data_IF_572006587440
#
_entry.id   IF_572006587440
#
_cell.length_a   1.000
_cell.length_b   1.000
_cell.length_c   1.000
_cell.angle_alpha   90.00
_cell.angle_beta   90.00
_cell.angle_gamma   90.00
#
_symmetry.space_group_name_H-M   'P 1'
#
loop_
_entity.id
_entity.type
_entity.pdbx_description
1 polymer ?
#
# COMPACT_ATOMS: atom_id res chain seq x y z
N UNK A 1 -31.38 -22.37 -63.42
CA UNK A 1 -32.19 -23.69 -62.50
C UNK A 1 -31.37 -24.24 -61.76
N UNK A 2 -30.65 -24.82 -61.90
CA UNK A 2 -29.17 -25.69 -61.21
C UNK A 2 -28.74 -24.99 -60.06
N UNK A 3 -28.01 -23.49 -60.98
CA UNK A 3 -27.11 -22.83 -60.00
C UNK A 3 -28.11 -21.87 -58.70
N UNK A 4 -29.44 -21.67 -58.74
CA UNK A 4 -30.41 -21.07 -57.90
C UNK A 4 -30.83 -22.48 -57.05
N UNK A 5 -30.98 -23.57 -57.64
CA UNK A 5 -31.12 -25.06 -56.71
C UNK A 5 -29.98 -24.96 -55.36
N UNK A 6 -28.45 -25.00 -56.07
CA UNK A 6 -27.47 -24.97 -54.74
C UNK A 6 -27.38 -23.87 -54.25
N UNK A 7 -27.91 -22.35 -54.62
CA UNK A 7 -27.81 -21.59 -53.67
C UNK A 7 -28.94 -21.60 -52.51
N UNK A 8 -30.02 -22.62 -53.16
CA UNK A 8 -30.65 -22.64 -52.20
C UNK A 8 -30.32 -23.50 -51.16
N UNK A 9 -30.08 -24.59 -51.51
CA UNK A 9 -29.90 -25.91 -50.77
C UNK A 9 -28.58 -25.36 -49.91
N UNK A 10 -27.44 -24.59 -50.18
CA UNK A 10 -26.60 -23.99 -49.53
C UNK A 10 -27.37 -23.13 -48.23
N UNK A 11 -28.04 -22.49 -48.38
CA UNK A 11 -28.51 -21.43 -47.35
C UNK A 11 -29.41 -22.54 -46.44
N UNK A 12 -30.09 -23.48 -47.24
CA UNK A 12 -30.77 -24.22 -46.15
C UNK A 12 -30.10 -25.63 -45.11
N UNK A 13 -28.68 -25.51 -46.07
CA UNK A 13 -27.81 -26.39 -45.10
C UNK A 13 -27.29 -25.72 -43.97
N UNK A 14 -27.39 -24.43 -44.30
CA UNK A 14 -26.09 -23.21 -43.24
C UNK A 14 -27.04 -22.87 -42.30
N UNK A 15 -28.78 -22.51 -42.56
CA UNK A 15 -29.81 -22.59 -41.73
C UNK A 15 -29.85 -23.36 -40.54
N UNK A 16 -30.40 -25.00 -41.01
CA UNK A 16 -30.12 -26.42 -40.51
C UNK A 16 -29.00 -26.60 -39.77
N UNK A 17 -27.32 -26.46 -39.82
CA UNK A 17 -26.35 -26.38 -39.74
C UNK A 17 -26.10 -25.32 -38.73
N UNK A 18 -26.73 -24.50 -38.19
CA UNK A 18 -26.79 -23.43 -37.10
C UNK A 18 -27.38 -24.25 -35.76
N UNK A 19 -26.55 -24.81 -35.06
CA UNK A 19 -26.80 -25.80 -33.53
C UNK A 19 -26.91 -24.57 -32.51
N UNK A 20 -28.23 -23.87 -32.28
CA UNK A 20 -28.56 -23.34 -31.15
C UNK A 20 -27.47 -22.89 -30.45
N UNK A 21 -26.52 -22.32 -30.54
CA UNK A 21 -25.40 -22.36 -29.22
C UNK A 21 -26.24 -22.28 -28.10
N UNK A 22 -26.48 -22.94 -27.56
CA UNK A 22 -27.06 -22.88 -25.87
C UNK A 22 -27.18 -22.25 -25.05
N UNK A 23 -26.85 -21.18 -25.35
CA UNK A 23 -26.65 -20.17 -23.97
C UNK A 23 -27.09 -20.82 -23.15
N UNK A 24 -26.13 -20.83 -21.98
CA UNK A 24 -26.43 -21.29 -20.69
C UNK A 24 -27.43 -20.13 -20.08
N UNK A 25 -28.13 -20.43 -19.06
CA UNK A 25 -28.72 -19.37 -18.27
C UNK A 25 -28.11 -18.68 -17.90
N UNK A 26 -28.35 -17.74 -17.30
CA UNK A 26 -28.02 -16.26 -17.16
C UNK A 26 -26.12 -15.69 -17.53
N UNK A 27 -25.68 -16.82 -18.32
CA UNK A 27 -23.88 -16.39 -18.85
C UNK A 27 -23.82 -14.81 -18.96
N UNK A 28 -22.62 -14.53 -18.32
CA UNK A 28 -22.66 -12.98 -18.39
C UNK A 28 -23.49 -12.05 -17.63
N UNK A 29 -24.20 -12.35 -17.11
CA UNK A 29 -24.80 -11.62 -16.04
C UNK A 29 -24.35 -11.10 -14.75
N UNK A 30 -24.40 -10.27 -14.47
CA UNK A 30 -24.14 -9.67 -13.15
C UNK A 30 -24.75 -10.76 -12.15
N UNK A 31 -24.06 -11.16 -10.78
CA UNK A 31 -24.70 -11.65 -9.83
C UNK A 31 -25.29 -10.80 -8.99
N UNK A 32 -24.91 -9.55 -8.74
CA UNK A 32 -25.73 -8.75 -8.11
C UNK A 32 -26.23 -7.28 -9.47
N UNK A 33 -26.89 -7.09 -10.13
CA UNK A 33 -27.22 -6.15 -11.08
C UNK A 33 -26.92 -4.79 -10.57
N UNK A 34 -27.60 -4.83 -9.22
CA UNK A 34 -28.50 -3.52 -8.91
C UNK A 34 -27.36 -3.09 -7.91
N UNK A 35 -25.46 -3.55 -7.32
CA UNK A 35 -24.84 -3.77 -6.51
C UNK A 35 -24.04 -2.21 -7.17
N UNK A 36 -23.47 -2.11 -8.25
CA UNK A 36 -22.84 -1.04 -9.24
C UNK A 36 -23.50 0.33 -8.74
N UNK A 37 -24.62 0.17 -8.55
CA UNK A 37 -25.48 1.56 -8.32
C UNK A 37 -25.37 1.94 -7.26
N UNK A 38 -25.13 1.07 -6.10
CA UNK A 38 -25.57 1.55 -4.84
C UNK A 38 -24.13 1.34 -3.94
N UNK A 39 -22.87 1.14 -4.46
CA UNK A 39 -21.69 0.41 -4.24
C UNK A 39 -20.58 1.62 -3.05
N UNK A 40 -21.17 2.70 -3.65
CA UNK A 40 -20.74 4.06 -3.01
C UNK A 40 -21.34 4.39 -1.57
N UNK A 41 -22.85 4.20 -1.30
CA UNK A 41 -23.57 4.21 -0.28
C UNK A 41 -22.96 3.09 0.63
N UNK A 42 -22.66 1.69 0.46
CA UNK A 42 -22.17 0.76 1.29
C UNK A 42 -21.32 1.61 2.61
N UNK A 43 -21.82 1.06 3.19
CA UNK A 43 -21.23 1.56 4.92
C UNK A 43 -20.97 0.39 6.04
N UNK A 44 -21.16 -0.62 5.88
CA UNK A 44 -20.53 -2.24 6.14
C UNK A 44 -20.09 -3.16 5.37
N UNK A 45 -19.06 -3.68 5.17
CA UNK A 45 -18.24 -4.80 5.23
C UNK A 45 -18.30 -5.67 6.21
N UNK A 46 -19.17 -7.18 5.97
CA UNK A 46 -18.95 -8.14 6.95
C UNK A 46 -18.23 -9.22 6.05
N UNK A 47 -17.35 -9.75 6.42
CA UNK A 47 -16.50 -11.07 5.93
C UNK A 47 -16.65 -12.42 6.99
N UNK A 48 -17.45 -13.60 7.09
CA UNK A 48 -17.75 -14.43 8.00
C UNK A 48 -17.16 -15.77 7.60
N UNK A 49 -16.62 -16.60 7.86
CA UNK A 49 -15.96 -17.39 8.12
C UNK A 49 -16.58 -18.65 9.08
N UNK A 50 -16.31 -20.18 9.40
CA UNK A 50 -16.81 -20.58 10.77
C UNK A 50 -16.15 -20.24 11.82
N UNK A 51 -14.86 -19.80 11.91
CA UNK A 51 -14.18 -19.60 12.82
C UNK A 51 -13.86 -17.81 13.13
N UNK A 52 -14.47 -17.25 11.87
CA UNK A 52 -13.94 -15.97 12.17
C UNK A 52 -14.52 -15.07 11.50
N UNK A 53 -15.39 -13.71 12.44
CA UNK A 53 -16.18 -12.51 11.80
C UNK A 53 -15.24 -11.44 11.85
N UNK A 54 -15.48 -10.48 10.47
CA UNK A 54 -14.23 -9.28 10.53
C UNK A 54 -15.48 -8.49 9.81
N UNK A 55 -15.76 -7.30 10.64
CA UNK A 55 -16.49 -6.14 10.22
C UNK A 55 -15.95 -4.78 9.97
N UNK A 56 -15.87 -4.27 9.12
CA UNK A 56 -15.56 -3.06 8.66
C UNK A 56 -16.82 -2.34 8.75
N UNK A 57 -16.66 -0.80 9.23
CA UNK A 57 -17.52 0.09 9.23
C UNK A 57 -17.34 1.99 8.69
N UNK A 58 -17.94 1.81 7.87
CA UNK A 58 -17.18 3.48 7.18
C UNK A 58 -17.96 4.50 8.30
N UNK A 59 -17.13 4.96 8.56
CA UNK A 59 -17.33 6.44 9.79
C UNK A 59 -16.71 7.24 8.78
N UNK A 60 -17.23 8.28 9.40
CA UNK A 60 -16.70 9.92 8.22
C UNK A 60 -15.48 9.83 7.36
N UNK A 61 -16.02 8.87 6.33
CA UNK A 61 -15.51 8.82 5.18
C UNK A 61 -13.82 7.68 5.32
N UNK A 62 -14.28 7.21 6.47
CA UNK A 62 -12.85 6.24 7.17
C UNK A 62 -12.91 4.72 7.16
N UNK A 63 -12.83 3.96 7.06
CA UNK A 63 -13.27 1.99 6.79
C UNK A 63 -12.27 2.02 8.31
N UNK A 64 -13.41 1.62 9.42
CA UNK A 64 -12.59 1.22 10.31
C UNK A 64 -13.01 -0.64 10.64
N UNK A 65 -12.47 -1.12 11.36
CA UNK A 65 -12.37 -2.50 11.92
C UNK A 65 -12.58 -2.99 13.33
N UNK A 66 -13.65 -3.30 13.22
CA UNK A 66 -14.15 -3.49 14.62
C UNK A 66 -13.54 -4.19 15.16
N UNK A 67 -13.38 -5.46 15.09
CA UNK A 67 -12.66 -6.69 15.78
C UNK A 67 -10.93 -6.06 16.20
N UNK A 68 -10.72 -4.49 15.81
CA UNK A 68 -9.61 -3.83 16.52
C UNK A 68 -9.40 -2.48 17.18
N UNK A 69 -11.07 -2.65 17.37
CA UNK A 69 -11.51 -1.53 18.55
C UNK A 69 -11.70 -0.28 17.49
N UNK A 70 -11.51 -0.02 16.55
CA UNK A 70 -12.01 1.00 15.02
C UNK A 70 -11.63 1.18 15.01
N UNK A 71 -9.42 0.72 14.33
CA UNK A 71 -8.42 0.91 14.11
C UNK A 71 -8.94 1.32 12.13
N UNK A 72 -8.28 1.84 11.89
CA UNK A 72 -8.50 2.06 10.26
C UNK A 72 -8.25 0.72 9.55
N UNK A 73 -8.65 0.35 8.43
CA UNK A 73 -8.26 -0.45 7.51
C UNK A 73 -8.13 -0.01 5.97
N UNK A 74 -7.31 -0.79 4.96
CA UNK A 74 -6.88 -0.66 4.10
C UNK A 74 -8.06 -0.31 2.99
N UNK A 75 -8.04 0.93 2.85
CA UNK A 75 -8.96 1.55 1.71
C UNK A 75 -9.44 0.79 0.84
N UNK A 76 -7.97 0.46 0.25
CA UNK A 76 -7.81 -0.06 -1.17
C UNK A 76 -8.11 -1.41 -1.24
N UNK A 77 -8.15 -2.30 -0.41
CA UNK A 77 -8.76 -3.77 -0.14
C UNK A 77 -10.30 -3.57 -0.17
N UNK A 78 -11.04 -2.64 0.70
CA UNK A 78 -12.26 -2.63 1.01
C UNK A 78 -12.99 -2.49 -0.62
N UNK A 79 -12.45 -1.35 -1.35
CA UNK A 79 -12.83 -0.77 -2.43
C UNK A 79 -12.79 -2.06 -3.82
N UNK A 80 -11.37 -2.75 -3.86
CA UNK A 80 -11.55 -4.51 -4.37
C UNK A 80 -12.41 -5.11 -4.22
N UNK A 81 -13.15 -5.13 -3.11
CA UNK A 81 -14.05 -6.36 -2.72
C UNK A 81 -15.13 -5.64 -3.34
N UNK A 82 -15.89 -4.37 -2.77
CA UNK A 82 -16.64 -3.57 -3.25
C UNK A 82 -17.19 -3.66 -5.35
N UNK A 83 -15.93 -3.66 -5.33
CA UNK A 83 -15.98 -3.60 -7.43
C UNK A 83 -15.92 -4.87 -7.62
N UNK A 84 -15.20 -5.83 -6.95
CA UNK A 84 -15.04 -7.08 -7.14
C UNK A 84 -16.41 -8.06 -6.91
N UNK A 85 -17.31 -7.50 -6.28
CA UNK A 85 -19.01 -8.19 -5.97
C UNK A 85 -19.71 -7.45 -7.09
N UNK A 86 -19.91 -6.12 -7.30
CA UNK A 86 -20.27 -5.61 -8.26
C UNK A 86 -20.34 -5.88 -9.62
N UNK A 87 -19.16 -6.47 -9.82
CA UNK A 87 -18.35 -6.46 -11.29
C UNK A 87 -18.42 -8.12 -11.65
N UNK A 88 -18.80 -9.12 -10.21
CA UNK A 88 -19.04 -10.60 -10.29
C UNK A 88 -20.14 -10.99 -11.35
N UNK A 89 -19.61 -11.68 -12.14
CA UNK A 89 -20.36 -12.54 -13.55
C UNK A 89 -20.39 -14.03 -13.32
N UNK A 90 -21.74 -13.99 -13.32
CA UNK A 90 -22.44 -15.80 -14.02
C UNK A 90 -21.57 -16.29 -14.96
N UNK A 91 -21.04 -17.28 -14.87
CA UNK A 91 -20.29 -18.40 -16.10
C UNK A 91 -21.23 -19.35 -16.80
N UNK A 92 -21.57 -19.96 -15.52
CA UNK A 92 -22.69 -21.28 -15.60
C UNK A 92 -23.24 -21.63 -14.36
N UNK A 93 -24.72 -21.88 -14.39
CA UNK A 93 -25.32 -22.69 -13.48
C UNK A 93 -24.70 -23.82 -12.90
N UNK A 94 -24.68 -24.07 -11.72
CA UNK A 94 -24.21 -25.68 -11.23
C UNK A 94 -25.06 -26.15 -10.75
N UNK A 95 -25.14 -26.73 -9.34
CA UNK A 95 -26.12 -27.44 -8.87
C UNK A 95 -27.22 -27.42 -8.26
N UNK A 96 -28.28 -27.26 -7.68
CA UNK A 96 -29.26 -27.35 -6.66
C UNK A 96 -29.57 -28.21 -5.62
N UNK A 97 -28.87 -29.14 -5.78
CA UNK A 97 -29.15 -30.55 -4.80
C UNK A 97 -27.81 -30.13 -3.33
N UNK A 98 -28.26 -29.50 -2.32
CA UNK A 98 -27.53 -28.88 -1.06
C UNK A 98 -26.44 -30.20 -0.60
N UNK A 99 -26.56 -31.76 -1.12
CA UNK A 99 -25.56 -32.69 -0.93
C UNK A 99 -24.10 -32.36 -1.65
N UNK A 100 -24.14 -31.43 -2.76
CA UNK A 100 -23.02 -31.22 -3.43
C UNK A 100 -22.38 -30.08 -2.90
N UNK A 101 -22.72 -29.04 -2.13
CA UNK A 101 -22.23 -27.82 -1.50
C UNK A 101 -20.84 -27.93 -0.98
N UNK A 102 -20.56 -29.38 -0.16
CA UNK A 102 -19.31 -29.76 0.05
C UNK A 102 -18.53 -29.81 -0.94
N UNK A 103 -18.32 -30.33 -2.20
CA UNK A 103 -17.58 -30.55 -3.28
C UNK A 103 -17.18 -29.12 -3.90
N UNK A 104 -17.71 -28.22 -3.56
CA UNK A 104 -17.75 -27.08 -4.21
C UNK A 104 -17.56 -25.78 -3.00
N UNK A 105 -17.24 -25.93 -1.75
CA UNK A 105 -16.99 -24.94 -0.77
C UNK A 105 -18.05 -24.30 -0.26
N UNK A 106 -19.71 -24.45 -0.57
CA UNK A 106 -20.58 -23.76 -0.53
C UNK A 106 -21.46 -23.98 1.16
N UNK A 107 -21.10 -24.84 1.84
CA UNK A 107 -21.86 -24.80 2.81
C UNK A 107 -22.14 -23.73 3.68
N UNK A 108 -23.20 -23.69 4.58
CA UNK A 108 -23.14 -22.98 5.19
C UNK A 108 -22.08 -22.68 6.40
N UNK A 109 -22.43 -21.39 7.28
CA UNK A 109 -20.81 -21.50 7.83
C UNK A 109 -21.35 -22.23 9.26
N UNK A 110 -23.07 -22.22 9.69
CA UNK A 110 -23.06 -23.15 10.89
C UNK A 110 -22.49 -24.72 10.62
N UNK A 111 -22.51 -25.24 9.24
CA UNK A 111 -21.93 -26.39 9.43
C UNK A 111 -20.70 -26.72 9.32
N UNK A 112 -20.75 -28.04 10.21
CA UNK A 112 -19.43 -28.65 10.37
C UNK A 112 -19.16 -28.80 9.30
N UNK A 113 -17.15 -28.76 9.43
CA UNK A 113 -16.38 -28.69 8.44
C UNK A 113 -16.52 -27.41 7.27
N UNK A 114 -17.31 -26.59 7.55
CA UNK A 114 -17.74 -25.63 6.59
C UNK A 114 -16.11 -24.65 5.90
N UNK A 115 -15.91 -24.80 4.94
CA UNK A 115 -14.73 -24.28 4.29
C UNK A 115 -15.19 -22.76 3.36
N UNK A 116 -16.45 -22.19 3.54
CA UNK A 116 -17.15 -21.36 2.60
C UNK A 116 -16.87 -19.78 3.51
N UNK A 117 -16.36 -18.62 2.73
CA UNK A 117 -16.66 -17.33 3.06
C UNK A 117 -18.10 -17.06 3.17
N UNK A 118 -19.16 -16.02 3.68
CA UNK A 118 -20.21 -15.17 3.72
C UNK A 118 -19.22 -14.32 3.52
N UNK A 119 -20.07 -13.40 2.82
CA UNK A 119 -19.86 -11.43 2.10
C UNK A 119 -20.96 -11.00 2.24
N UNK A 120 -21.35 -10.09 3.13
CA UNK A 120 -22.12 -8.81 3.20
C UNK A 120 -21.95 -7.92 3.24
N UNK A 121 -22.70 -6.77 1.97
CA UNK A 121 -22.49 -5.45 2.08
C UNK A 121 -24.09 -5.13 2.58
N UNK A 122 -23.80 -4.29 3.54
CA UNK A 122 -25.10 -2.55 3.85
C UNK A 122 -24.79 -1.75 3.21
N UNK A 123 -25.99 -0.99 3.07
CA UNK A 123 -26.06 0.48 2.91
C UNK A 123 -27.21 0.94 4.10
N UNK A 124 -27.22 1.98 4.34
CA UNK A 124 -27.91 2.55 5.66
C UNK A 124 -29.75 2.66 5.29
N UNK A 125 -29.81 2.28 4.23
CA UNK A 125 -31.64 2.38 3.11
C UNK A 125 -31.71 0.40 3.28
N UNK A 126 -30.33 -0.56 3.52
CA UNK A 126 -30.92 -1.74 2.70
C UNK A 126 -29.38 -2.96 3.92
N UNK A 127 -29.89 -3.40 4.77
CA UNK A 127 -29.10 -4.46 5.57
C UNK A 127 -28.32 -5.52 5.00
N UNK A 128 -29.00 -5.93 3.54
CA UNK A 128 -28.52 -6.88 2.32
C UNK A 128 -28.92 -6.91 0.90
N UNK A 129 -27.85 -5.30 0.98
CA UNK A 129 -27.26 -4.93 -0.06
C UNK A 129 -26.70 -5.56 -1.37
N UNK A 130 -26.09 -6.44 -0.58
CA UNK A 130 -25.53 -8.07 -1.30
C UNK A 130 -25.49 -9.28 -0.10
N UNK A 131 -25.42 -10.31 -0.31
CA UNK A 131 -25.24 -11.05 0.72
C UNK A 131 -24.69 -12.59 -0.45
N UNK A 132 -23.58 -13.15 -0.11
CA UNK A 132 -23.11 -14.34 -0.91
C UNK A 132 -22.13 -15.30 -0.32
N UNK A 133 -22.27 -16.33 -0.47
CA UNK A 133 -21.55 -17.55 0.27
C UNK A 133 -20.79 -18.11 -1.02
N UNK A 134 -19.32 -17.59 -0.93
CA UNK A 134 -18.04 -18.07 -1.42
C UNK A 134 -17.62 -19.38 -1.08
N UNK A 135 -17.32 -19.88 -2.33
CA UNK A 135 -16.28 -21.50 -1.82
C UNK A 135 -15.48 -21.45 -2.90
N UNK A 136 -15.07 -22.31 -2.77
CA UNK A 136 -13.80 -22.97 -3.95
C UNK A 136 -13.64 -21.91 -5.11
N UNK A 137 -12.32 -21.74 -5.43
CA UNK A 137 -11.59 -20.53 -6.66
C UNK A 137 -10.29 -21.73 -7.14
N UNK A 138 -10.62 -20.92 -8.43
CA UNK A 138 -9.32 -21.42 -9.12
C UNK A 138 -8.79 -20.38 -10.26
N UNK A 139 -7.69 -20.16 -10.45
CA UNK A 139 -7.29 -19.26 -11.88
C UNK A 139 -8.60 -19.31 -12.91
N UNK A 140 -9.07 -18.37 -13.70
CA UNK A 140 -10.07 -18.48 -14.88
C UNK A 140 -9.06 -19.02 -16.20
N UNK A 141 -9.50 -19.54 -16.83
CA UNK A 141 -9.33 -20.56 -18.45
C UNK A 141 -8.89 -19.14 -19.25
N UNK A 142 -7.71 -18.80 -19.33
CA UNK A 142 -6.92 -17.82 -20.84
C UNK A 142 -7.03 -16.46 -19.74
N UNK A 143 -7.49 -15.96 -18.71
CA UNK A 143 -6.78 -14.71 -17.41
C UNK A 143 -6.53 -15.43 -16.23
N UNK A 144 -4.99 -15.07 -16.00
CA UNK A 144 -4.71 -15.89 -14.92
C UNK A 144 -4.82 -14.52 -14.18
N UNK A 145 -5.12 -13.68 -14.12
CA UNK A 145 -5.68 -13.14 -13.14
C UNK A 145 -7.12 -12.35 -12.32
N UNK A 146 -7.71 -13.03 -13.14
CA UNK A 146 -9.58 -13.61 -12.67
C UNK A 146 -9.14 -14.54 -12.22
N UNK A 147 -10.42 -14.79 -11.46
CA UNK A 147 -10.88 -16.29 -10.86
C UNK A 147 -12.15 -16.95 -11.43
N UNK A 148 -11.87 -18.28 -11.48
CA UNK A 148 -13.59 -18.59 -11.71
C UNK A 148 -13.87 -19.32 -10.23
N UNK A 149 -14.90 -18.46 -9.70
CA UNK A 149 -15.86 -18.61 -7.79
C UNK A 149 -16.54 -19.12 -7.98
N UNK A 150 -16.65 -20.10 -6.91
CA UNK A 150 -18.25 -20.89 -6.92
C UNK A 150 -18.79 -20.33 -5.62
N UNK A 151 -19.84 -19.65 -6.43
CA UNK A 151 -21.07 -19.18 -5.37
C UNK A 151 -22.23 -19.54 -5.12
N UNK A 152 -22.79 -19.21 -4.13
CA UNK A 152 -24.48 -19.19 -3.70
C UNK A 152 -24.89 -17.89 -2.76
N UNK A 153 -26.34 -17.81 -3.08
CA UNK A 153 -26.73 -16.70 -2.11
C UNK A 153 -27.78 -17.58 -1.19
N UNK A 154 -27.28 -16.74 0.17
CA UNK A 154 -28.50 -17.90 1.21
C UNK A 154 -29.66 -17.92 0.79
N UNK A 155 -30.13 -19.07 1.25
CA UNK A 155 -32.04 -19.24 0.95
C UNK A 155 -32.34 -19.70 -0.44
N UNK A 156 -31.37 -19.38 -1.75
CA UNK A 156 -31.33 -19.96 -3.06
C UNK A 156 -30.37 -20.96 -3.08
N UNK A 157 -31.46 -22.04 -3.44
CA UNK A 157 -30.73 -23.71 -3.91
C UNK A 157 -29.67 -23.66 -4.68
N UNK A 158 -29.59 -22.40 -6.00
CA UNK A 158 -28.43 -22.55 -6.79
C UNK A 158 -27.69 -22.21 -6.72
N UNK A 159 -26.60 -23.00 -7.18
CA UNK A 159 -24.66 -22.81 -7.17
C UNK A 159 -24.67 -22.37 -8.57
N UNK A 160 -23.54 -21.23 -7.97
CA UNK A 160 -23.40 -21.14 -9.81
C UNK A 160 -21.45 -20.80 -9.42
N UNK A 161 -20.90 -21.07 -10.85
CA UNK A 161 -19.60 -20.72 -11.37
C UNK A 161 -19.61 -19.00 -11.26
N UNK A 162 -18.76 -18.72 -11.11
CA UNK A 162 -18.96 -17.01 -11.59
C UNK A 162 -17.50 -16.82 -12.07
N UNK A 163 -17.68 -15.44 -12.68
CA UNK A 163 -16.41 -15.20 -13.33
C UNK A 163 -15.37 -13.69 -12.57
N UNK A 164 -14.40 -13.34 -11.51
CA UNK A 164 -14.63 -12.15 -10.96
C UNK A 164 -13.07 -11.93 -10.39
N UNK A 165 -12.92 -11.01 -9.54
CA UNK A 165 -11.87 -10.99 -9.02
C UNK A 165 -12.00 -10.36 -7.51
N UNK A 166 -12.17 -11.62 -6.45
CA UNK A 166 -12.95 -11.27 -4.93
C UNK A 166 -11.68 -11.98 -3.79
N UNK A 167 -11.01 -11.28 -3.36
CA UNK A 167 -9.38 -11.05 -2.46
C UNK A 167 -10.14 -11.18 -1.36
N UNK A 168 -10.36 -12.35 -0.63
CA UNK A 168 -11.15 -12.02 0.60
C UNK A 168 -10.30 -12.58 1.48
N UNK A 169 -10.10 -11.05 2.47
CA UNK A 169 -9.23 -11.49 3.46
C UNK A 169 -10.17 -11.98 4.96
N UNK A 170 -9.50 -13.09 5.71
CA UNK A 170 -10.38 -13.94 6.49
C UNK A 170 -9.91 -13.69 7.86
N UNK A 171 -8.95 -13.09 8.11
CA UNK A 171 -8.09 -12.65 9.18
C UNK A 171 -8.48 -10.88 9.49
N UNK A 172 -8.60 -10.71 10.69
CA UNK A 172 -8.82 -9.42 10.75
C UNK A 172 -7.57 -8.04 10.79
N UNK A 173 -6.79 -8.63 11.17
CA UNK A 173 -5.24 -8.39 11.20
C UNK A 173 -4.76 -7.76 9.54
N UNK A 174 -5.37 -8.77 8.50
CA UNK A 174 -5.48 -8.44 7.15
C UNK A 174 -5.71 -7.15 6.24
N UNK A 175 -6.93 -6.85 7.50
CA UNK A 175 -7.54 -5.49 6.94
C UNK A 175 -6.62 -4.17 7.58
N UNK A 176 -5.57 -4.18 8.35
CA UNK A 176 -5.31 -3.22 8.95
C UNK A 176 -4.85 -2.68 7.73
N UNK A 177 -4.79 -0.96 7.99
CA UNK A 177 -3.57 0.09 7.21
C UNK A 177 -2.82 0.43 7.97
N UNK A 178 -1.96 -0.73 7.68
CA UNK A 178 -0.07 -0.78 8.39
C UNK A 178 0.41 0.27 8.07
N UNK A 179 0.27 1.03 7.43
CA UNK A 179 1.42 1.90 7.25
C UNK A 179 1.78 2.97 8.58
N UNK A 180 2.45 2.53 9.70
CA UNK A 180 2.69 3.68 10.59
C UNK A 180 3.29 5.01 10.94
N UNK A 181 4.66 4.69 9.84
CA UNK A 181 5.30 6.39 8.94
C UNK A 181 5.44 5.92 7.83
N UNK A 182 5.38 7.44 6.99
CA UNK A 182 5.21 7.53 5.71
C UNK A 182 6.07 8.63 5.27
N UNK A 183 7.62 8.89 5.76
CA UNK A 183 8.19 10.00 5.15
C UNK A 183 9.31 9.40 4.40
N UNK A 184 10.26 10.52 3.54
CA UNK A 184 11.19 10.29 3.22
C UNK A 184 13.08 10.03 3.54
N UNK A 185 13.65 9.24 2.71
CA UNK A 185 14.81 9.52 3.73
C UNK A 185 15.50 10.62 3.20
N UNK A 186 15.27 11.45 1.90
CA UNK A 186 15.52 12.77 1.68
C UNK A 186 15.50 13.79 2.43
N UNK A 187 13.81 13.83 3.51
CA UNK A 187 13.89 14.70 4.16
C UNK A 187 14.80 14.21 5.51
N UNK A 188 15.06 13.13 5.54
CA UNK A 188 15.38 12.92 7.04
C UNK A 188 17.28 13.47 6.96
N UNK A 189 17.50 14.34 8.44
CA UNK A 189 19.11 14.88 8.70
C UNK A 189 19.04 14.05 9.66
N UNK A 190 18.57 13.58 10.91
CA UNK A 190 19.41 12.86 11.79
C UNK A 190 18.46 12.02 12.78
N UNK A 191 19.32 10.76 13.06
CA UNK A 191 18.01 9.75 14.13
C UNK A 191 19.07 9.44 15.02
N UNK A 192 18.11 10.06 16.38
CA UNK A 192 18.89 9.74 17.43
C UNK A 192 18.45 8.43 18.15
N UNK A 193 18.98 7.19 18.42
CA UNK A 193 18.70 6.18 19.06
C UNK A 193 19.35 6.13 20.96
N UNK A 194 18.38 5.68 21.76
CA UNK A 194 18.89 5.95 23.15
C UNK A 194 18.10 4.53 23.83
N UNK A 195 19.62 3.88 24.54
CA UNK A 195 19.03 2.37 24.69
C UNK A 195 18.42 2.64 26.17
N UNK A 196 17.87 1.67 26.98
CA UNK A 196 17.83 1.74 28.25
C UNK A 196 18.27 1.77 29.66
N UNK A 197 20.01 1.61 28.90
CA UNK A 197 21.27 1.59 29.84
C UNK A 197 21.70 2.89 29.95
N UNK A 198 21.29 3.63 28.64
CA UNK A 198 21.97 5.03 28.24
C UNK A 198 22.40 5.01 27.36
N UNK A 199 23.27 4.32 27.02
CA UNK A 199 23.73 3.87 25.46
C UNK A 199 23.34 4.70 24.28
N UNK A 200 23.86 6.26 23.17
CA UNK A 200 22.96 6.50 22.46
C UNK A 200 23.77 6.17 20.90
N UNK A 201 22.70 5.84 19.97
CA UNK A 201 23.01 5.72 18.79
C UNK A 201 22.53 7.32 17.99
N UNK A 202 24.06 7.59 17.55
CA UNK A 202 23.40 8.98 16.50
C UNK A 202 24.26 8.13 14.88
N UNK A 203 22.88 8.62 14.29
CA UNK A 203 23.01 8.94 12.81
C UNK A 203 22.73 9.93 12.31
N UNK A 204 23.42 10.79 11.02
CA UNK A 204 23.02 11.81 10.38
C UNK A 204 23.52 12.27 8.66
N UNK A 205 23.20 12.83 7.94
CA UNK A 205 23.66 13.43 6.66
C UNK A 205 23.53 14.74 7.00
N UNK A 206 24.37 15.45 6.01
CA UNK A 206 25.05 17.15 6.12
C UNK A 206 23.58 18.03 5.34
N UNK A 207 23.25 17.04 4.38
CA UNK A 207 22.13 17.33 3.25
C UNK A 207 21.88 16.72 2.67
N UNK A 208 20.19 16.88 2.19
CA UNK A 208 19.37 16.36 1.29
C UNK A 208 19.58 14.85 0.29
N UNK A 209 20.54 15.95 -0.41
CA UNK A 209 21.11 15.25 -1.66
C UNK A 209 22.09 14.17 -0.74
N UNK A 210 22.74 13.72 0.03
CA UNK A 210 23.80 12.85 0.70
C UNK A 210 22.88 11.59 0.75
N UNK A 211 23.50 10.14 0.01
CA UNK A 211 23.10 9.06 -0.18
C UNK A 211 23.53 8.36 0.94
N UNK A 212 24.37 8.42 2.09
CA UNK A 212 24.58 7.68 3.27
C UNK A 212 24.41 9.07 4.54
N UNK A 213 24.01 8.15 5.29
CA UNK A 213 23.99 8.50 7.01
C UNK A 213 25.42 8.21 7.32
N UNK A 214 26.16 8.83 8.03
CA UNK A 214 27.49 8.57 8.93
C UNK A 214 27.07 8.36 10.18
N UNK A 215 27.77 7.64 10.49
CA UNK A 215 27.51 7.27 12.32
C UNK A 215 28.63 8.10 12.95
N UNK A 216 27.98 9.08 14.31
CA UNK A 216 28.73 9.93 14.91
C UNK A 216 29.86 9.18 15.56
N UNK A 217 31.00 10.04 16.01
CA UNK A 217 32.03 9.62 16.78
C UNK A 217 32.65 8.70 16.59
N UNK A 218 33.13 7.96 15.43
CA UNK A 218 34.08 6.81 15.25
C UNK A 218 34.83 6.80 16.20
N UNK A 219 35.34 5.51 17.35
CA UNK A 219 36.34 5.41 17.62
C UNK A 219 37.73 5.20 17.09
N UNK A 220 38.41 5.86 17.05
CA UNK A 220 39.84 5.50 16.60
C UNK A 220 40.31 4.31 16.40
N UNK A 221 40.81 4.11 14.76
CA UNK A 221 41.30 2.66 15.05
C UNK A 221 40.48 1.89 14.40
N UNK A 222 38.74 2.18 14.04
CA UNK A 222 37.48 1.62 13.76
C UNK A 222 37.31 1.99 12.56
N UNK A 223 36.48 1.27 11.41
CA UNK A 223 35.91 1.68 10.81
C UNK A 223 33.64 1.43 10.32
N UNK A 224 33.56 1.83 9.88
CA UNK A 224 32.30 1.60 9.87
C UNK A 224 32.33 -0.03 9.14
N UNK A 225 31.59 -0.84 9.33
CA UNK A 225 31.60 -2.17 8.82
C UNK A 225 30.16 -2.19 7.56
N UNK A 226 29.36 -1.61 7.70
CA UNK A 226 28.69 -1.60 6.89
C UNK A 226 27.62 -0.48 6.62
N UNK A 227 27.63 0.13 5.88
CA UNK A 227 27.41 1.82 5.15
C UNK A 227 25.75 0.64 5.16
N UNK A 228 25.16 -0.26 4.41
CA UNK A 228 23.87 -0.04 4.22
C UNK A 228 23.21 -0.66 5.48
N UNK A 229 23.93 -1.22 6.85
CA UNK A 229 23.48 -1.34 8.01
C UNK A 229 23.11 0.35 8.77
N UNK A 230 23.53 1.34 8.43
CA UNK A 230 23.75 2.49 9.13
C UNK A 230 23.10 3.41 8.37
N UNK A 231 22.48 3.15 7.07
CA UNK A 231 21.27 3.65 6.25
C UNK A 231 19.97 2.74 6.87
N UNK A 232 20.16 1.28 7.13
CA UNK A 232 18.97 0.55 7.30
C UNK A 232 17.96 1.28 9.34
N UNK A 233 18.99 1.55 9.71
CA UNK A 233 18.02 2.43 10.84
C UNK A 233 17.69 3.17 10.44
N UNK A 234 17.80 4.44 9.81
CA UNK A 234 17.08 5.84 9.03
C UNK A 234 15.50 4.70 7.92
N UNK A 235 16.38 4.10 7.36
CA UNK A 235 15.08 3.39 6.39
C UNK A 235 14.05 2.87 6.76
N UNK A 236 14.41 2.23 8.65
CA UNK A 236 13.49 1.57 8.75
C UNK A 236 12.23 2.29 9.77
N UNK A 237 12.70 3.05 10.59
CA UNK A 237 12.14 4.41 11.04
C UNK A 237 11.59 5.30 9.61
N UNK A 238 11.95 5.60 8.87
CA UNK A 238 11.04 6.32 8.06
C UNK A 238 10.08 5.33 7.33
N UNK A 239 9.51 4.11 7.03
CA UNK A 239 8.78 3.28 6.78
C UNK A 239 8.59 2.21 7.58
N UNK A 240 7.90 2.34 8.80
CA UNK A 240 7.52 1.14 9.56
C UNK A 240 6.41 0.92 9.46
N UNK A 241 6.06 -0.39 9.09
CA UNK A 241 4.87 -0.88 9.19
C UNK A 241 4.49 -1.49 10.75
N UNK A 242 3.28 -1.70 10.72
CA UNK A 242 2.30 -2.45 12.21
C UNK A 242 2.74 -4.27 11.58
N UNK A 243 2.53 -4.77 12.76
CA UNK A 243 1.99 -6.08 12.39
C UNK A 243 0.40 -5.75 13.22
N UNK A 244 0.37 -5.37 13.98
CA UNK A 244 -0.91 -5.81 14.88
C UNK A 244 -1.36 -3.87 15.43
N UNK A 245 -2.59 -3.87 16.20
CA UNK A 245 -2.83 -2.70 16.71
C UNK A 245 -3.58 -2.95 18.48
N UNK A 246 -3.31 -2.48 19.51
CA UNK A 246 -4.06 -2.12 20.60
C UNK A 246 -4.06 -0.92 21.01
N UNK A 247 -5.47 -0.37 21.73
CA UNK A 247 -5.25 0.96 22.73
C UNK A 247 -4.10 1.04 23.42
N UNK A 248 -3.84 2.26 23.67
CA UNK A 248 -2.75 2.56 23.88
C UNK A 248 -2.26 2.07 25.68
N UNK A 249 -3.62 1.80 26.43
CA UNK A 249 -3.69 1.73 27.40
C UNK A 249 -3.37 0.16 28.24
N UNK A 250 -3.40 -0.64 27.00
CA UNK A 250 -3.16 -2.19 26.95
C UNK A 250 -1.48 -2.55 27.01
N UNK A 251 -0.70 -1.32 26.55
CA UNK A 251 0.74 -2.24 26.76
C UNK A 251 1.14 -1.11 28.37
N UNK A 252 1.85 -1.36 28.65
CA UNK A 252 2.91 -0.53 29.62
C UNK A 252 3.98 -0.45 29.05
N UNK A 253 4.70 1.06 28.70
CA UNK A 253 5.80 1.12 28.10
C UNK A 253 6.58 1.54 29.51
N UNK A 254 6.20 1.51 30.46
CA UNK A 254 7.40 2.30 31.80
C UNK A 254 8.03 1.15 31.97
N UNK A 255 7.49 -0.14 32.73
CA UNK A 255 7.27 -1.30 33.30
C UNK A 255 8.69 -2.00 32.18
N UNK A 256 8.28 -2.27 30.80
CA UNK A 256 8.69 -2.74 29.72
C UNK A 256 9.62 -2.04 28.70
N UNK A 257 10.61 -1.60 29.43
CA UNK A 257 11.39 -0.66 28.75
C UNK A 257 12.44 -1.39 27.50
N UNK A 258 12.07 -0.66 25.95
CA UNK A 258 12.78 -1.01 24.49
C UNK A 258 13.73 0.33 24.82
N UNK A 259 14.10 0.40 23.34
CA UNK A 259 14.88 1.52 23.00
C UNK A 259 13.90 2.94 22.57
N UNK A 260 14.10 4.53 22.82
CA UNK A 260 13.71 5.19 22.20
C UNK A 260 14.26 5.68 21.14
N UNK A 261 13.52 5.77 19.49
CA UNK A 261 14.37 6.62 18.79
C UNK A 261 13.95 8.09 18.31
N UNK A 262 14.63 8.70 18.06
CA UNK A 262 13.95 10.21 17.43
C UNK A 262 14.47 10.57 16.14
N UNK A 263 13.46 10.50 15.31
CA UNK A 263 13.87 10.78 13.85
C UNK A 263 13.69 12.28 13.68
N UNK A 264 14.78 13.53 12.90
CA UNK A 264 14.62 14.73 12.77
C UNK A 264 14.63 14.73 11.35
N UNK A 265 13.77 15.47 10.17
CA UNK A 265 13.85 16.13 9.20
C UNK A 265 14.51 17.55 9.46
N UNK A 266 14.64 18.03 8.26
CA UNK A 266 15.57 19.26 7.35
C UNK A 266 14.66 20.62 7.57
N UNK A 267 12.87 19.82 7.65
CA UNK A 267 12.18 20.54 7.22
C UNK A 267 10.83 21.05 8.88
N UNK A 268 11.69 20.33 9.84
CA UNK A 268 10.84 20.98 11.25
C UNK A 268 10.29 19.77 11.37
N UNK A 269 9.60 18.66 11.01
CA UNK A 269 9.59 17.41 11.88
C UNK A 269 10.62 16.59 12.81
N UNK A 270 10.10 16.43 13.77
CA UNK A 270 10.33 15.40 14.72
C UNK A 270 9.38 14.54 15.29
N UNK A 271 9.98 13.36 15.28
CA UNK A 271 8.89 12.00 15.08
C UNK A 271 9.90 11.33 16.51
N UNK A 272 9.07 10.96 17.19
CA UNK A 272 9.60 10.17 18.60
C UNK A 272 8.80 8.82 18.92
N UNK A 273 10.07 7.73 18.51
CA UNK A 273 9.27 6.20 18.89
C UNK A 273 10.04 5.94 20.19
N UNK A 274 8.65 5.33 21.05
CA UNK A 274 8.84 4.96 22.28
C UNK A 274 8.85 3.23 22.08
N UNK A 275 9.60 2.08 22.21
CA UNK A 275 8.85 0.48 21.92
C UNK A 275 9.17 0.53 23.44
N UNK A 276 8.73 -0.87 23.54
CA UNK A 276 8.28 -1.78 24.80
C UNK A 276 8.49 -2.89 24.65
N UNK A 277 8.94 -4.02 24.99
CA UNK A 277 8.51 -5.88 24.71
C UNK A 277 8.10 -5.99 25.58
N UNK A 278 6.88 -6.92 25.66
CA UNK A 278 6.00 -7.06 26.16
C UNK A 278 5.66 -8.88 25.80
N UNK A 279 5.94 -9.79 26.88
CA UNK A 279 5.88 -10.81 26.69
C UNK A 279 7.09 -11.19 25.00
N UNK A 280 6.42 -12.42 24.50
CA UNK A 280 7.42 -12.51 23.09
C UNK A 280 7.19 -11.09 21.85
N UNK A 281 6.15 -10.14 21.83
CA UNK A 281 5.91 -8.88 21.71
C UNK A 281 6.68 -7.87 21.46
N UNK A 282 7.06 -6.96 20.66
CA UNK A 282 7.32 -5.42 20.78
C UNK A 282 6.37 -4.79 20.22
N UNK A 283 5.82 -3.81 20.74
CA UNK A 283 4.86 -2.89 20.92
C UNK A 283 5.53 -1.59 20.38
N UNK A 284 5.71 -0.51 19.82
CA UNK A 284 5.71 1.01 19.72
C UNK A 284 4.62 1.83 20.07
N UNK A 285 5.00 3.03 20.45
CA UNK A 285 4.06 4.12 20.79
C UNK A 285 5.24 5.36 19.62
N UNK A 286 3.87 6.34 19.21
CA UNK A 286 4.60 7.42 17.93
C UNK A 286 4.18 8.63 18.20
N UNK A 287 4.67 9.81 18.49
CA UNK A 287 4.18 11.06 18.63
C UNK A 287 5.36 11.88 17.58
N UNK A 288 4.52 12.93 16.62
CA UNK A 288 5.38 13.73 16.03
C UNK A 288 5.52 15.33 16.77
N UNK A 289 6.58 16.46 16.34
CA UNK A 289 6.25 17.55 16.50
C UNK A 289 6.63 18.13 15.61
N UNK A 290 6.24 19.75 15.54
CA UNK A 290 7.18 20.50 14.57
C UNK A 290 8.34 21.41 15.44
N UNK A 291 9.45 21.55 15.24
CA UNK A 291 10.36 22.03 15.36
C UNK A 291 11.26 23.07 14.77
N UNK A 292 11.09 24.57 14.77
CA UNK A 292 11.30 25.55 13.96
C UNK A 292 12.94 25.55 13.36
N UNK A 293 13.55 25.32 14.67
CA UNK A 293 15.14 25.19 14.36
C UNK A 293 15.74 24.26 13.76
N UNK A 294 14.72 23.09 13.54
CA UNK A 294 14.98 22.08 12.57
C UNK A 294 15.15 22.43 10.91
N UNK A 295 14.23 23.74 11.20
CA UNK A 295 14.24 24.09 9.48
C UNK A 295 15.74 24.77 9.36
N UNK A 296 16.32 23.72 8.26
CA UNK A 296 17.17 24.49 7.67
C UNK A 296 17.13 25.39 6.23
N UNK A 297 17.43 27.00 6.54
CA UNK A 297 17.40 27.56 5.44
C UNK A 297 17.87 26.56 3.89
N UNK A 298 16.80 26.77 2.60
CA UNK A 298 17.41 26.20 1.50
C UNK A 298 18.20 26.62 1.13
N UNK A 299 18.93 28.07 1.62
CA UNK A 299 19.82 29.04 0.96
C UNK A 299 21.74 28.53 1.81
N UNK A 300 21.45 27.59 2.13
CA UNK A 300 23.04 27.14 2.80
C UNK A 300 23.32 25.78 2.32
N UNK A 301 23.31 26.09 1.13
CA UNK A 301 23.86 24.63 0.07
C UNK A 301 24.47 25.19 -0.64
N UNK A 302 26.08 25.66 -0.64
CA UNK A 302 26.62 26.14 -1.48
C UNK A 302 26.92 25.70 -3.02
N UNK A 303 26.45 26.06 -3.64
CA UNK A 303 26.39 25.85 -5.36
C UNK A 303 28.10 25.43 -5.60
N UNK A 304 28.17 24.57 -6.78
CA UNK A 304 29.41 24.19 -6.61
C UNK A 304 30.36 25.32 -7.37
N UNK A 305 31.52 25.68 -6.76
CA UNK A 305 32.40 26.72 -7.85
C UNK A 305 32.45 26.36 -8.91
N UNK A 306 32.07 27.45 -9.82
CA UNK A 306 32.82 27.57 -10.49
C UNK A 306 34.15 27.75 -10.77
N UNK A 307 34.49 26.57 -11.10
CA UNK A 307 35.87 26.16 -11.63
C UNK A 307 36.45 27.14 -12.61
N UNK A 308 37.24 28.22 -12.53
CA UNK A 308 38.05 29.05 -13.72
C UNK A 308 38.35 28.13 -14.90
N UNK A 309 37.93 28.64 -16.32
CA UNK A 309 38.98 27.65 -17.22
C UNK A 309 40.11 28.60 -17.47
N UNK A 310 40.74 27.35 -17.23
CA UNK A 310 42.07 27.82 -17.71
C UNK A 310 42.24 27.53 -19.67
N UNK A 311 42.75 28.39 -20.32
CA UNK A 311 42.18 28.57 -21.89
C UNK A 311 43.49 27.51 -22.60
N UNK A 312 43.11 26.20 -23.11
CA UNK A 312 43.91 25.45 -23.73
C UNK A 312 44.44 25.86 -25.20
N UNK A 313 45.28 26.52 -25.94
CA UNK A 313 45.53 27.00 -27.33
C UNK A 313 45.65 25.41 -28.07
N UNK A 314 44.59 25.70 -28.86
CA UNK A 314 45.19 24.63 -30.47
C UNK A 314 45.18 25.61 -31.92
N UNK A 315 45.97 25.80 -32.63
CA UNK A 315 46.48 26.32 -34.07
C UNK A 315 45.73 25.16 -35.27
N UNK A 316 45.92 26.12 -36.04
CA UNK A 316 46.00 25.71 -37.50
C UNK A 316 44.05 25.97 -37.99
N UNK A 317 44.09 25.81 -39.40
CA UNK A 317 44.07 27.33 -40.40
C UNK A 317 42.91 26.88 -40.98
N UNK A 318 43.01 28.17 -42.09
CA UNK A 318 42.57 28.46 -43.39
C UNK A 318 41.70 26.68 -44.27
N UNK A 319 40.51 27.46 -45.17
CA UNK A 319 40.55 28.75 -46.10
C UNK A 319 38.97 29.00 -46.25
N UNK A 320 38.67 29.75 -46.63
CA UNK A 320 37.69 30.68 -48.00
C UNK A 320 36.44 30.01 -47.82
N UNK A 321 35.30 30.87 -48.54
CA UNK A 321 34.51 31.80 -49.22
C UNK A 321 32.88 30.67 -49.59
N UNK A 322 31.85 31.14 -49.83
CA UNK A 322 31.22 32.12 -50.54
C UNK A 322 30.13 32.75 -50.09
N UNK A 323 29.45 33.64 -50.23
CA UNK A 323 27.75 34.47 -50.20
C UNK A 323 26.74 33.51 -51.03
N UNK A 324 25.46 33.28 -50.19
CA UNK A 324 24.41 33.62 -50.62
C UNK A 324 23.81 34.14 -49.78
N UNK A 325 23.01 34.75 -49.90
CA UNK A 325 21.42 35.17 -49.36
C UNK A 325 20.04 34.15 -49.63
N UNK A 326 19.58 33.69 -48.32
CA UNK A 326 18.31 34.02 -48.76
C UNK A 326 17.09 33.75 -47.72
N UNK A 327 15.82 34.77 -47.31
CA UNK A 327 15.30 35.30 -46.41
C UNK A 327 14.56 34.81 -45.84
N UNK A 328 13.80 34.93 -44.51
CA UNK A 328 12.54 34.61 -43.83
C UNK A 328 12.81 33.77 -42.14
N UNK A 329 12.12 34.17 -41.32
CA UNK A 329 11.63 35.23 -40.71
C UNK A 329 11.83 35.14 -39.30
N UNK A 330 11.66 36.19 -38.71
CA UNK A 330 12.30 36.49 -36.97
C UNK A 330 11.19 35.56 -36.34
N UNK A 331 11.90 34.59 -35.06
CA UNK A 331 11.03 34.28 -34.24
C UNK A 331 11.69 34.83 -33.06
N UNK A 332 11.27 35.26 -32.25
CA UNK A 332 11.29 36.19 -30.78
C UNK A 332 11.77 34.65 -30.29
N UNK A 333 12.67 34.55 -29.17
CA UNK A 333 12.86 33.58 -28.64
C UNK A 333 12.69 33.82 -27.23
N UNK A 334 11.06 33.74 -27.17
CA UNK A 334 10.75 33.36 -25.67
C UNK A 334 11.55 32.34 -25.09
N UNK A 335 12.14 32.77 -23.33
CA UNK A 335 12.41 32.06 -22.74
C UNK A 335 11.82 30.41 -22.54
N UNK A 336 12.78 29.51 -23.03
CA UNK A 336 12.05 28.40 -21.96
C UNK A 336 12.17 28.32 -20.35
N UNK A 337 11.20 28.37 -20.01
CA UNK A 337 11.33 28.41 -18.17
C UNK A 337 12.11 26.79 -17.92
N UNK A 338 13.25 27.00 -17.25
CA UNK A 338 13.80 25.88 -16.75
C UNK A 338 12.96 24.98 -16.02
N UNK A 339 13.02 23.62 -15.73
CA UNK A 339 12.22 22.94 -15.04
C UNK A 339 12.47 23.54 -13.30
N UNK A 340 11.10 23.64 -12.66
CA UNK A 340 11.43 23.75 -11.03
C UNK A 340 11.78 22.40 -11.04
N UNK A 341 12.70 22.10 -10.17
CA UNK A 341 13.17 21.05 -8.90
C UNK A 341 12.25 21.31 -8.15
N UNK A 342 11.25 19.89 -8.09
CA UNK A 342 10.12 20.46 -6.96
C UNK A 342 11.70 20.04 -5.63
N UNK A 343 11.11 20.85 -5.06
CA UNK A 343 11.80 20.64 -3.54
C UNK A 343 11.13 19.58 -2.65
N UNK A 344 12.44 18.72 -2.13
CA UNK A 344 11.44 17.28 -1.45
C UNK A 344 11.59 17.61 -0.48
N UNK A 345 11.56 18.98 0.17
CA UNK A 345 11.59 19.56 1.66
C UNK A 345 10.38 20.51 1.46
N UNK A 346 9.07 20.44 2.25
CA UNK A 346 8.31 21.06 2.65
C UNK A 346 7.98 21.98 3.15
N UNK A 347 7.21 22.68 3.18
CA UNK A 347 6.79 24.42 3.85
C UNK A 347 6.76 24.13 5.14
N UNK A 348 7.43 24.76 6.03
CA UNK A 348 6.41 24.85 7.49
C UNK A 348 5.33 24.89 7.81
N UNK A 349 3.96 25.27 7.17
CA UNK A 349 2.93 25.14 7.70
C UNK A 349 2.25 23.84 6.80
N UNK A 350 3.41 23.09 5.90
CA UNK A 350 2.80 22.09 5.46
C UNK A 350 3.21 20.69 6.33
N UNK A 351 4.23 20.67 7.08
CA UNK A 351 4.79 19.93 8.09
C UNK A 351 3.72 20.35 8.95
N UNK A 352 3.46 21.32 9.79
CA UNK A 352 2.53 21.34 10.67
C UNK A 352 1.21 20.97 10.85
N UNK A 353 0.51 21.02 9.29
CA UNK A 353 -0.51 19.99 9.61
C UNK A 353 0.15 18.48 9.43
N UNK A 354 1.01 17.73 8.88
CA UNK A 354 1.57 16.84 8.48
C UNK A 354 2.00 16.06 10.07
N UNK A 355 2.20 16.91 10.82
CA UNK A 355 2.61 16.44 12.29
C UNK A 355 0.87 16.42 13.05
N UNK A 356 -0.08 17.71 12.93
CA UNK A 356 -0.92 17.12 13.57
C UNK A 356 -2.52 16.16 12.87
N UNK A 357 -2.02 15.84 11.57
CA UNK A 357 -2.91 14.80 10.71
C UNK A 357 -2.12 13.36 11.28
N UNK A 358 -1.06 13.26 11.74
CA UNK A 358 0.22 12.21 12.37
C UNK A 358 -0.49 11.89 13.59
N UNK A 359 -0.54 12.77 14.36
CA UNK A 359 -0.42 12.37 15.79
C UNK A 359 -2.40 12.16 16.22
N UNK A 360 -2.99 12.70 15.33
CA UNK A 360 -4.53 12.67 15.41
C UNK A 360 -5.04 11.07 15.35
N UNK A 361 -4.02 10.75 13.69
CA UNK A 361 -4.09 8.91 13.56
C UNK A 361 -3.58 8.07 14.57
N UNK A 362 -2.21 8.35 15.45
CA UNK A 362 -1.28 7.87 16.64
C UNK A 362 -1.93 7.89 17.79
N UNK A 363 -2.81 8.85 18.34
CA UNK A 363 -3.15 8.77 19.09
C UNK A 363 -4.14 7.88 19.81
N UNK A 364 -4.15 7.57 21.29
CA UNK A 364 -4.47 6.25 21.88
C UNK A 364 -4.33 4.91 21.27
N UNK A 365 -3.12 5.21 20.59
CA UNK A 365 -2.91 3.38 20.13
C UNK A 365 -1.95 3.04 20.37
N UNK A 366 -1.00 1.85 20.57
CA UNK A 366 0.21 1.47 20.30
C UNK A 366 -0.02 -0.09 19.57
N UNK A 367 1.32 0.34 18.70
CA UNK A 367 1.41 -1.00 17.69
C UNK A 367 2.35 -2.32 18.31
N UNK A 368 1.82 -3.64 17.83
CA UNK A 368 2.88 -4.42 17.83
C UNK A 368 3.38 -3.90 16.49
N UNK A 369 4.79 -4.46 16.34
CA UNK A 369 5.82 -4.19 15.86
C UNK A 369 6.73 -5.10 15.09
N UNK A 370 6.85 -5.45 14.02
CA UNK A 370 7.69 -6.62 13.25
C UNK A 370 8.91 -6.58 13.86
N UNK A 371 9.31 -7.48 15.14
CA UNK A 371 10.63 -7.57 15.64
C UNK A 371 12.05 -7.60 14.90
N UNK A 372 12.31 -8.15 13.90
CA UNK A 372 13.34 -8.01 13.02
C UNK A 372 13.53 -6.49 12.45
N UNK A 373 12.45 -5.20 12.37
CA UNK A 373 12.50 -3.91 12.07
C UNK A 373 13.06 -3.17 13.72
N UNK A 374 12.35 -3.42 14.39
CA UNK A 374 12.89 -3.11 15.93
C UNK A 374 14.54 -3.33 16.25
N UNK A 375 15.08 -4.73 15.73
CA UNK A 375 16.06 -4.97 16.12
C UNK A 375 17.40 -3.95 14.97
N UNK A 376 16.57 -3.77 13.66
CA UNK A 376 17.54 -3.19 12.83
C UNK A 376 17.96 -1.83 13.40
N UNK A 377 17.50 -0.64 14.08
CA UNK A 377 17.34 0.18 14.89
C UNK A 377 17.87 -0.03 16.09
N UNK A 378 17.39 -0.74 16.89
CA UNK A 378 17.91 -0.99 17.85
C UNK A 378 19.38 -1.83 17.89
N UNK A 379 20.36 -1.19 17.30
CA UNK A 379 21.53 -1.90 17.04
C UNK A 379 22.21 -0.58 18.21
N UNK A 380 23.23 -1.50 18.70
CA UNK A 380 24.64 -0.58 19.24
C UNK A 380 25.42 -0.04 18.42
N UNK A 381 26.18 1.13 19.05
CA UNK A 381 27.04 1.52 18.37
C UNK A 381 28.37 0.50 17.90
N UNK A 382 28.64 -0.13 18.66
CA UNK A 382 29.68 -1.48 18.40
C UNK A 382 29.04 -2.48 16.87
N UNK A 383 27.70 -2.99 17.16
CA UNK A 383 27.22 -3.40 15.81
C UNK A 383 28.05 -3.15 14.79
N UNK A 384 28.33 -1.96 14.30
CA UNK A 384 28.56 -1.34 13.16
C UNK A 384 29.72 -0.79 12.93
N UNK A 385 30.48 -0.94 13.97
CA UNK A 385 32.28 -1.03 13.88
C UNK A 385 33.11 -2.23 13.51
N UNK A 386 33.81 -2.20 12.52
CA UNK A 386 34.92 -3.64 12.19
C UNK A 386 35.98 -2.75 12.49
N UNK A 387 36.94 -3.59 13.14
CA UNK A 387 38.59 -3.24 13.25
C UNK A 387 39.18 -2.86 11.97
N UNK A 388 39.82 -1.81 11.97
CA UNK A 388 41.01 -1.67 10.71
C UNK A 388 41.91 -2.16 10.78
N UNK A 389 42.71 -3.73 9.68
CA UNK A 389 43.70 -4.39 10.05
C UNK A 389 44.95 -3.89 9.89
#
# INVERSE_FOLDING_TARGET
ILAAITIVGIVVAVFVNQEPVSQLPNSGELLFPSLLSTVNDVNELIVETKDQTVTLVREENTWQLKEKAGYRADVEKVKQILIGLAELRILEPKTKNPELYDRLGLQDKEQEGSLSTTVTLKTPNNPEAAMVIVGNQRPAKGNPRMSEIYVRKPGDPQAWLTIGNLRLEKVAGEWLDTEITALTTKRVHRVTVTHPDGETLLVSKDKPEDLDFQLDSIPAGSKVASQFNVNNVVGTLVQLPLEDVKKEQEVNFQNHTGVTAVLETFDGLRLHVQTAKQEDKVFGKFSAEFDPNLVKSVDAIPSPEKGETVPVQNAAQDEKATKSQEEKPTIEKQGEPSPKEDSVLKKPEEVQKEVEAFNQRVQGWTYELPTFRVENFSKTKKDFLGTIP
#
